data_IF_533438119168
#
_entry.id   IF_533438119168
#
_cell.length_a   1.000
_cell.length_b   1.000
_cell.length_c   1.000
_cell.angle_alpha   90.00
_cell.angle_beta   90.00
_cell.angle_gamma   90.00
#
_symmetry.space_group_name_H-M   'P 1'
#
loop_
_entity.id
_entity.type
_entity.pdbx_description
1 polymer ?
#
# COMPACT_ATOMS: atom_id res chain seq x y z
N UNK A 1 1.82 0.49 1.92
CA UNK A 1 1.66 1.79 2.56
C UNK A 1 0.55 2.74 1.97
N UNK A 2 -0.52 3.52 1.86
CA UNK A 2 -0.69 4.37 1.11
C UNK A 2 -0.48 5.94 1.39
N UNK A 3 -0.31 6.53 0.37
CA UNK A 3 -0.31 8.02 0.49
C UNK A 3 -1.14 8.65 -0.47
N UNK A 4 -1.96 9.70 -0.27
CA UNK A 4 -3.21 10.45 -0.80
C UNK A 4 -3.21 11.39 -0.91
N UNK A 5 -2.84 12.58 -2.07
CA UNK A 5 -2.51 13.76 -2.11
C UNK A 5 -4.37 14.01 -2.79
N UNK A 6 -4.51 15.58 -2.35
CA UNK A 6 -5.37 16.19 -2.77
C UNK A 6 -4.87 17.47 -3.68
N UNK A 7 -5.39 17.16 -4.81
CA UNK A 7 -4.98 17.96 -6.23
C UNK A 7 -5.81 19.20 -6.14
N UNK A 8 -6.57 19.41 -5.75
CA UNK A 8 -7.92 20.41 -5.71
C UNK A 8 -8.60 20.20 -4.87
N UNK A 9 -9.37 21.34 -4.10
CA UNK A 9 -10.40 21.59 -3.39
C UNK A 9 -11.98 21.62 -3.99
N UNK A 10 -12.65 20.21 -3.81
CA UNK A 10 -14.12 20.32 -4.42
C UNK A 10 -14.81 21.43 -2.93
N UNK A 11 -16.02 22.44 -3.99
CA UNK A 11 -16.71 23.17 -3.63
C UNK A 11 -18.13 22.66 -2.15
N UNK A 12 -17.88 21.62 -2.50
CA UNK A 12 -19.07 20.82 -1.00
C UNK A 12 -18.62 18.99 -0.98
N UNK A 13 -18.76 18.33 -0.43
CA UNK A 13 -18.31 17.35 0.18
C UNK A 13 -16.82 16.69 -0.20
N UNK A 14 -16.76 15.34 -0.86
CA UNK A 14 -15.42 14.95 -1.59
C UNK A 14 -14.81 14.34 -0.28
N UNK A 15 -15.25 13.96 1.26
CA UNK A 15 -13.92 13.80 2.45
C UNK A 15 -13.12 12.54 1.52
N UNK A 16 -12.70 12.22 2.63
CA UNK A 16 -11.72 10.82 2.86
C UNK A 16 -12.09 10.77 4.12
N UNK A 17 -13.27 9.22 4.23
CA UNK A 17 -13.69 8.91 5.15
C UNK A 17 -12.94 7.69 5.87
N UNK A 18 -12.90 7.32 7.24
CA UNK A 18 -12.08 6.44 8.03
C UNK A 18 -13.64 5.47 8.71
N UNK A 19 -14.26 4.73 8.07
CA UNK A 19 -15.72 4.74 9.16
C UNK A 19 -15.46 3.91 10.30
N UNK A 20 -14.26 3.06 10.52
CA UNK A 20 -13.76 2.23 11.54
C UNK A 20 -12.69 2.81 12.77
N UNK A 21 -12.11 3.73 11.60
CA UNK A 21 -10.77 3.80 12.52
C UNK A 21 -10.89 4.13 14.34
N UNK A 22 -9.92 4.42 15.07
CA UNK A 22 -9.67 4.04 16.22
C UNK A 22 -10.64 3.02 17.27
N UNK A 23 -11.50 2.35 16.35
CA UNK A 23 -12.76 1.38 17.05
C UNK A 23 -12.02 0.40 17.81
N UNK A 24 -11.45 0.56 18.78
CA UNK A 24 -10.41 -0.17 19.75
C UNK A 24 -11.57 -1.55 19.97
N UNK A 25 -12.87 -1.95 19.47
CA UNK A 25 -13.80 -2.60 19.77
C UNK A 25 -14.08 -3.42 19.06
N UNK A 26 -13.83 -2.96 17.69
CA UNK A 26 -13.76 -3.81 16.40
C UNK A 26 -13.30 -5.48 16.48
N UNK A 27 -14.84 -5.76 16.14
CA UNK A 27 -14.98 -7.48 16.18
C UNK A 27 -15.26 -7.66 14.96
N UNK A 28 -14.93 -8.51 13.74
CA UNK A 28 -15.67 -8.36 12.39
C UNK A 28 -17.06 -8.85 12.36
N UNK A 29 -17.81 -9.42 13.38
CA UNK A 29 -18.74 -10.13 14.24
C UNK A 29 -19.43 -9.13 14.83
N UNK A 30 -18.80 -8.27 15.60
CA UNK A 30 -19.68 -7.05 16.22
C UNK A 30 -20.03 -5.72 15.89
N UNK A 31 -18.91 -5.30 14.51
CA UNK A 31 -19.44 -5.01 13.59
C UNK A 31 -20.15 -5.02 12.93
N UNK A 32 -20.33 -6.26 12.14
CA UNK A 32 -21.56 -7.15 11.25
C UNK A 32 -22.73 -6.46 12.07
N UNK A 33 -22.79 -7.23 13.43
CA UNK A 33 -24.15 -6.96 14.07
C UNK A 33 -25.16 -5.97 14.53
N UNK A 34 -23.59 -4.67 14.88
CA UNK A 34 -24.14 -3.13 14.95
C UNK A 34 -24.73 -2.43 13.77
N UNK A 35 -23.83 -2.89 12.33
CA UNK A 35 -24.39 -2.61 10.84
C UNK A 35 -25.43 -3.28 10.69
N UNK A 36 -25.76 -4.21 10.88
CA UNK A 36 -27.17 -4.69 10.51
C UNK A 36 -28.15 -4.49 11.50
N UNK A 37 -27.54 -4.10 12.63
CA UNK A 37 -29.00 -3.58 13.56
C UNK A 37 -29.22 -2.15 13.38
N UNK A 38 -28.58 -1.30 12.99
CA UNK A 38 -28.65 0.18 12.80
C UNK A 38 -29.21 0.32 11.53
N UNK A 39 -28.93 -0.53 10.72
CA UNK A 39 -29.38 -0.77 9.08
C UNK A 39 -28.47 0.27 8.11
N UNK A 40 -27.34 0.19 8.87
CA UNK A 40 -25.74 1.82 8.37
C UNK A 40 -24.86 0.46 7.64
N UNK A 41 -25.40 0.80 6.55
CA UNK A 41 -23.90 0.18 5.81
C UNK A 41 -22.60 1.17 5.33
N UNK A 42 -21.72 0.76 6.32
CA UNK A 42 -20.12 1.24 6.51
C UNK A 42 -19.23 1.30 5.32
N UNK A 43 -20.06 0.55 4.34
CA UNK A 43 -19.33 0.59 3.07
C UNK A 43 -20.19 1.77 2.02
N UNK A 44 -21.42 2.21 2.26
CA UNK A 44 -21.93 3.43 1.57
C UNK A 44 -21.46 5.04 2.27
N UNK A 45 -20.09 5.19 1.49
CA UNK A 45 -19.76 6.83 2.00
C UNK A 45 -20.54 7.68 1.17
N UNK A 46 -21.68 7.11 0.27
CA UNK A 46 -22.43 8.04 -0.37
C UNK A 46 -23.37 9.00 0.97
N UNK A 47 -24.30 7.67 1.35
CA UNK A 47 -25.08 8.10 2.38
C UNK A 47 -24.41 8.39 4.05
N UNK A 48 -23.47 7.87 4.16
CA UNK A 48 -22.75 7.73 5.68
C UNK A 48 -21.89 7.99 6.21
N UNK A 49 -21.02 9.30 4.96
CA UNK A 49 -20.03 9.49 4.92
C UNK A 49 -19.18 10.09 6.43
N UNK A 50 -20.61 10.79 6.81
CA UNK A 50 -20.63 11.84 8.52
C UNK A 50 -20.46 10.82 9.43
N UNK A 51 -20.87 9.11 9.16
CA UNK A 51 -21.07 8.64 10.42
C UNK A 51 -20.14 7.91 10.52
N UNK A 52 -18.46 7.96 10.11
CA UNK A 52 -17.23 7.41 10.20
C UNK A 52 -16.69 8.41 11.28
N UNK A 53 -16.07 7.48 12.07
CA UNK A 53 -15.02 7.73 12.92
C UNK A 53 -13.63 8.97 12.57
N UNK A 54 -12.83 8.98 11.81
CA UNK A 54 -12.14 9.87 11.00
C UNK A 54 -12.99 10.33 9.46
N UNK A 55 -12.80 11.71 10.01
CA UNK A 55 -13.60 12.62 8.27
C UNK A 55 -12.18 13.62 7.71
N UNK A 56 -11.76 13.54 6.91
CA UNK A 56 -10.24 14.39 6.42
C UNK A 56 -11.05 14.78 4.86
N UNK A 57 -11.23 16.56 5.28
CA UNK A 57 -11.66 17.67 4.04
C UNK A 57 -10.60 17.67 3.22
N UNK A 58 -10.81 17.62 2.13
CA UNK A 58 -9.72 18.02 0.71
C UNK A 58 -9.25 19.10 0.94
N UNK A 59 -7.83 19.66 0.84
CA UNK A 59 -7.32 20.53 0.87
C UNK A 59 -6.21 20.74 -0.15
N UNK A 60 -6.30 21.77 -0.94
CA UNK A 60 -4.93 21.40 -2.35
C UNK A 60 -3.73 21.55 -1.89
N UNK A 61 -2.90 20.16 -2.18
CA UNK A 61 -1.26 20.19 -1.68
C UNK A 61 -1.38 19.79 -0.41
N UNK A 62 -2.49 19.14 0.24
CA UNK A 62 -2.15 18.42 1.48
C UNK A 62 -2.41 16.95 0.43
N UNK A 63 -1.21 15.98 1.87
CA UNK A 63 -1.35 14.78 1.88
C UNK A 63 -1.74 14.37 3.17
N UNK A 64 -2.33 13.29 2.83
CA UNK A 64 -2.73 11.81 4.08
C UNK A 64 -1.89 10.45 3.75
N UNK A 65 -1.62 10.28 4.86
CA UNK A 65 -0.69 9.25 4.90
C UNK A 65 -1.07 8.00 5.72
N UNK A 66 -1.27 6.45 5.67
CA UNK A 66 -1.58 5.56 6.30
C UNK A 66 -1.16 4.02 6.11
N UNK A 67 -0.86 3.61 7.01
CA UNK A 67 -0.59 1.72 7.16
C UNK A 67 -1.70 0.82 6.60
N UNK A 68 -1.38 -0.07 5.97
CA UNK A 68 -2.52 -0.64 5.63
C UNK A 68 -2.12 -2.27 6.17
N UNK A 69 -1.07 -2.58 6.76
CA UNK A 69 -0.38 -3.25 7.35
C UNK A 69 -0.18 -3.11 8.33
N UNK A 70 -0.31 -4.51 9.86
CA UNK A 70 0.05 -4.07 11.02
C UNK A 70 1.79 -4.56 10.92
N UNK A 71 3.22 -3.40 11.59
CA UNK A 71 4.24 -4.06 11.85
C UNK A 71 3.88 -5.73 12.34
N UNK A 72 4.66 -6.64 12.29
CA UNK A 72 5.07 -7.73 13.09
C UNK A 72 6.29 -7.85 13.45
N UNK A 73 6.10 -7.22 14.92
CA UNK A 73 7.30 -7.31 15.21
C UNK A 73 8.49 -8.27 15.91
N UNK A 74 8.04 -9.53 15.83
CA UNK A 74 8.35 -11.04 15.81
C UNK A 74 9.79 -11.39 14.73
N UNK A 75 8.98 -10.69 13.74
CA UNK A 75 9.56 -11.19 12.14
C UNK A 75 10.01 -9.99 11.81
N UNK A 76 9.99 -8.71 12.51
CA UNK A 76 10.59 -7.14 11.71
C UNK A 76 10.13 -7.22 10.51
N UNK A 77 9.04 -7.92 10.29
CA UNK A 77 8.54 -6.99 8.61
C UNK A 77 7.16 -6.69 9.10
N UNK A 78 5.93 -7.01 7.86
CA UNK A 78 5.00 -6.90 7.17
C UNK A 78 4.36 -8.00 7.89
N UNK A 79 3.13 -7.29 8.75
CA UNK A 79 2.21 -8.45 9.39
C UNK A 79 0.85 -8.11 8.80
N UNK A 80 -0.17 -8.44 9.53
CA UNK A 80 -1.65 -8.41 8.86
C UNK A 80 -2.16 -7.54 8.47
N UNK A 81 -3.03 -7.37 7.42
CA UNK A 81 -3.89 -6.25 7.18
C UNK A 81 -4.78 -5.13 8.73
N UNK A 82 -4.71 -4.17 8.64
CA UNK A 82 -5.16 -3.03 9.49
C UNK A 82 -6.86 -3.24 9.55
N UNK A 83 -7.84 -3.72 9.83
CA UNK A 83 -9.09 -3.44 9.23
C UNK A 83 -9.23 -2.14 9.24
N UNK A 84 -8.99 -1.67 10.42
CA UNK A 84 -9.09 -0.30 10.16
C UNK A 84 -8.59 1.06 9.56
N UNK A 85 -7.69 0.77 8.60
CA UNK A 85 -7.51 1.12 7.48
C UNK A 85 -8.75 1.44 6.47
N UNK A 86 -9.58 0.75 6.33
CA UNK A 86 -10.76 0.95 5.73
C UNK A 86 -11.21 1.90 5.75
N UNK A 87 -11.28 2.66 4.41
CA UNK A 87 -11.63 3.83 3.96
C UNK A 87 -12.01 4.12 2.60
N UNK A 88 -12.53 5.35 2.11
CA UNK A 88 -13.39 6.16 0.93
C UNK A 88 -13.22 7.06 0.90
N UNK A 89 -13.53 7.19 -0.67
CA UNK A 89 -14.40 9.08 -0.78
C UNK A 89 -15.95 9.15 -0.67
N UNK A 90 -15.68 10.05 0.10
CA UNK A 90 -17.23 10.88 0.28
C UNK A 90 -18.13 11.59 -1.27
N UNK A 91 -19.50 11.42 -1.20
CA UNK A 91 -19.68 11.75 -2.07
C UNK A 91 -19.39 13.26 -2.33
N UNK A 92 -19.19 14.01 -3.58
CA UNK A 92 -19.16 15.01 -3.56
C UNK A 92 -20.41 15.51 -4.61
N UNK A 93 -20.80 16.91 -3.64
CA UNK A 93 -22.34 17.36 -3.35
C UNK A 93 -21.82 18.21 -4.60
N UNK A 94 -20.91 18.85 -4.63
CA UNK A 94 -20.61 20.68 -5.78
C UNK A 94 -19.15 20.38 -6.30
N UNK A 95 -18.60 20.78 -7.24
CA UNK A 95 -17.54 20.81 -7.70
C UNK A 95 -17.09 19.78 -8.30
N UNK A 96 -15.17 19.71 -8.49
CA UNK A 96 -14.94 18.23 -8.41
C UNK A 96 -13.21 17.76 -7.53
N UNK A 97 -13.40 16.68 -7.44
CA UNK A 97 -12.47 16.28 -6.67
C UNK A 97 -11.28 15.37 -7.47
N UNK A 98 -10.02 16.10 -7.22
CA UNK A 98 -8.62 15.37 -7.94
C UNK A 98 -7.91 15.32 -6.62
N UNK A 99 -7.52 13.81 -7.25
CA UNK A 99 -6.47 13.07 -5.77
C UNK A 99 -5.58 11.91 -6.40
N UNK A 100 -4.14 12.09 -6.24
CA UNK A 100 -3.46 10.73 -6.70
C UNK A 100 -3.31 10.09 -5.92
N UNK A 101 -2.83 8.90 -5.57
CA UNK A 101 -2.79 7.90 -4.66
C UNK A 101 -1.52 7.23 -5.12
N UNK A 102 -0.83 7.34 -4.07
CA UNK A 102 0.36 6.64 -4.61
C UNK A 102 0.79 5.57 -3.24
N UNK A 103 0.66 4.43 -3.77
CA UNK A 103 0.94 2.93 -3.19
C UNK A 103 2.37 2.28 -3.12
N UNK A 104 2.84 2.67 -1.81
CA UNK A 104 4.34 2.00 -1.58
C UNK A 104 4.15 0.21 -1.00
N UNK A 105 4.31 -0.58 -2.47
CA UNK A 105 3.93 -2.15 -2.20
C UNK A 105 5.40 -2.44 -1.50
N UNK A 106 4.97 -3.70 -0.45
CA UNK A 106 6.36 -4.28 -0.48
C UNK A 106 5.62 -6.06 -0.20
N UNK A 107 6.23 -6.65 -0.38
CA UNK A 107 6.00 -7.94 -0.48
C UNK A 107 6.20 -8.87 0.81
N UNK A 108 5.03 -9.74 1.24
CA UNK A 108 4.76 -9.87 2.71
C UNK A 108 5.58 -10.77 3.28
N UNK A 109 6.56 -11.59 2.12
CA UNK A 109 7.79 -12.35 1.92
C UNK A 109 8.77 -11.25 1.68
N UNK A 110 9.72 -11.61 2.43
CA UNK A 110 11.28 -10.94 2.97
C UNK A 110 12.16 -11.10 1.79
N UNK A 111 12.03 -12.45 1.80
CA UNK A 111 12.91 -13.31 1.09
C UNK A 111 12.75 -13.00 -0.64
N UNK A 112 11.54 -12.47 -0.92
CA UNK A 112 10.81 -12.06 -2.40
C UNK A 112 11.12 -10.40 -2.42
N UNK A 113 10.87 -9.82 -1.63
CA UNK A 113 10.93 -8.62 -1.81
C UNK A 113 12.28 -8.46 -2.06
N UNK A 114 13.01 -8.59 -0.94
CA UNK A 114 14.80 -8.24 -1.35
C UNK A 114 15.06 -9.28 -2.78
N UNK A 115 14.49 -10.05 -3.12
CA UNK A 115 14.96 -10.90 -4.69
C UNK A 115 14.92 -9.85 -5.54
N UNK A 116 13.48 -9.53 -5.67
CA UNK A 116 13.07 -8.30 -6.63
C UNK A 116 13.83 -7.06 -6.51
N UNK A 117 13.84 -6.51 -5.46
CA UNK A 117 14.88 -5.32 -5.20
C UNK A 117 16.41 -5.32 -5.69
N UNK A 118 16.72 -6.28 -5.17
CA UNK A 118 18.05 -6.80 -5.81
C UNK A 118 18.43 -6.97 -7.44
N UNK A 119 17.28 -7.59 -8.25
CA UNK A 119 17.25 -7.47 -9.28
C UNK A 119 16.94 -6.02 -9.89
N UNK A 120 16.62 -5.09 -9.66
CA UNK A 120 16.08 -4.19 -10.31
C UNK A 120 17.11 -2.57 -9.74
N UNK A 121 17.37 -3.17 -9.09
CA UNK A 121 19.13 -2.24 -8.60
C UNK A 121 20.10 -2.62 -8.79
N UNK A 122 20.34 -4.14 -9.83
CA UNK A 122 21.19 -4.35 -10.44
C UNK A 122 21.87 -3.32 -11.20
N UNK A 123 22.60 -2.78 -11.38
CA UNK A 123 23.08 -2.04 -12.32
C UNK A 123 23.67 -3.27 -13.44
N UNK A 124 23.27 -2.72 -14.51
CA UNK A 124 22.91 -3.55 -16.08
C UNK A 124 24.21 -3.38 -16.56
N UNK A 125 24.96 -4.96 -16.55
CA UNK A 125 26.55 -4.72 -16.74
C UNK A 125 26.86 -4.37 -17.96
N UNK A 126 26.05 -3.69 -19.17
CA UNK A 126 26.47 -3.79 -20.26
C UNK A 126 26.31 -2.04 -20.78
N UNK A 127 25.82 -1.14 -19.41
CA UNK A 127 25.35 0.19 -19.66
C UNK A 127 26.62 1.19 -19.16
N UNK A 128 27.83 0.70 -18.62
CA UNK A 128 28.84 1.01 -17.82
C UNK A 128 30.18 0.30 -18.01
N UNK A 129 30.44 0.59 -19.28
CA UNK A 129 31.90 0.77 -19.91
C UNK A 129 32.30 1.20 -20.95
N UNK A 130 32.00 2.77 -21.01
CA UNK A 130 33.02 3.38 -21.76
C UNK A 130 33.40 4.83 -21.24
N UNK A 131 33.81 4.66 -20.09
CA UNK A 131 34.57 5.47 -19.19
C UNK A 131 36.46 4.63 -18.46
N UNK A 132 37.02 4.94 -19.02
CA UNK A 132 38.48 5.33 -18.95
C UNK A 132 38.99 4.32 -17.23
N UNK A 133 39.82 3.72 -17.53
CA UNK A 133 41.20 4.11 -16.83
C UNK A 133 41.93 2.67 -16.28
N UNK A 134 42.81 2.08 -17.38
CA UNK A 134 43.81 1.06 -15.84
C UNK A 134 43.96 1.50 -14.61
N UNK A 135 43.76 0.65 -13.68
CA UNK A 135 44.86 0.88 -12.51
C UNK A 135 45.18 -0.11 -12.23
N UNK A 136 46.05 -0.97 -11.78
CA UNK A 136 46.22 -1.89 -11.24
C UNK A 136 46.04 -2.06 -9.77
N UNK A 137 45.23 -2.64 -9.34
CA UNK A 137 44.94 -3.07 -8.19
C UNK A 137 44.73 -4.64 -7.82
N UNK A 138 45.20 -5.52 -6.88
CA UNK A 138 44.90 -6.97 -6.65
C UNK A 138 44.04 -6.79 -5.85
N UNK A 139 42.90 -7.20 -6.38
CA UNK A 139 41.77 -7.94 -5.86
C UNK A 139 41.87 -9.23 -5.33
N UNK A 140 41.98 -9.76 -4.07
CA UNK A 140 41.45 -11.11 -3.38
C UNK A 140 39.78 -10.77 -2.95
N UNK A 141 39.35 -11.45 -4.02
CA UNK A 141 37.76 -12.21 -4.02
C UNK A 141 37.31 -12.66 -2.46
N UNK A 142 36.29 -12.09 -2.03
CA UNK A 142 35.74 -12.95 -0.83
C UNK A 142 34.47 -13.14 -1.76
N UNK A 143 34.40 -14.64 -1.39
CA UNK A 143 33.18 -15.06 -1.90
C UNK A 143 31.82 -14.81 -0.91
N UNK A 144 30.87 -14.13 -1.74
CA UNK A 144 29.60 -14.19 -1.35
C UNK A 144 29.01 -14.93 -1.74
N UNK A 145 28.24 -16.06 -0.93
CA UNK A 145 27.46 -16.81 -1.24
C UNK A 145 25.80 -16.94 -1.70
N UNK A 146 25.66 -15.81 -2.35
CA UNK A 146 24.60 -15.74 -3.29
C UNK A 146 24.33 -15.93 -4.24
N UNK A 147 23.57 -17.99 -4.43
CA UNK A 147 23.33 -18.39 -5.37
C UNK A 147 21.93 -17.56 -6.53
N UNK A 148 22.56 -17.45 -7.86
CA UNK A 148 21.58 -16.95 -8.88
C UNK A 148 19.93 -17.43 -8.68
N UNK A 149 18.88 -16.68 -9.25
CA UNK A 149 17.60 -17.56 -9.14
C UNK A 149 17.83 -18.07 -10.69
N UNK A 150 18.61 -18.94 -10.98
CA UNK A 150 18.14 -19.82 -12.27
C UNK A 150 17.14 -21.28 -12.14
N UNK A 151 16.85 -21.60 -10.97
CA UNK A 151 16.47 -22.55 -10.84
C UNK A 151 14.71 -22.77 -10.29
N UNK A 152 14.41 -21.61 -10.49
CA UNK A 152 12.64 -21.88 -10.57
C UNK A 152 11.89 -21.73 -11.34
N UNK A 153 12.22 -22.38 -12.08
CA UNK A 153 10.78 -22.10 -13.85
C UNK A 153 10.35 -23.55 -13.99
N UNK A 154 10.12 -24.40 -12.95
CA UNK A 154 8.92 -25.28 -12.71
C UNK A 154 7.99 -24.83 -11.07
N UNK A 155 7.51 -24.27 -11.32
CA UNK A 155 6.10 -23.75 -10.83
C UNK A 155 4.72 -23.58 -11.81
N UNK A 156 3.54 -24.53 -12.22
CA UNK A 156 2.63 -24.09 -12.94
C UNK A 156 2.08 -22.49 -12.52
N UNK A 157 1.86 -21.94 -13.56
CA UNK A 157 0.98 -20.57 -13.62
C UNK A 157 0.08 -20.45 -12.55
N UNK A 158 0.22 -19.73 -11.84
CA UNK A 158 -0.96 -19.57 -11.09
C UNK A 158 -1.71 -18.35 -12.09
N UNK A 159 -3.51 -19.28 -12.40
CA UNK A 159 -4.39 -18.55 -12.79
C UNK A 159 -4.80 -16.85 -12.46
N UNK A 160 -5.04 -16.14 -13.39
CA UNK A 160 -5.26 -14.93 -13.31
C UNK A 160 -6.93 -14.84 -12.67
N UNK A 161 -7.38 -14.06 -11.65
CA UNK A 161 -8.17 -13.81 -11.20
C UNK A 161 -9.07 -12.94 -11.76
N UNK A 162 -9.61 -12.74 -12.81
CA UNK A 162 -10.94 -12.35 -12.84
C UNK A 162 -12.01 -12.71 -12.52
N UNK A 163 -12.60 -12.46 -11.69
CA UNK A 163 -14.23 -11.99 -11.64
C UNK A 163 -14.40 -11.81 -9.78
N UNK A 164 -15.52 -10.63 -10.33
CA UNK A 164 -16.87 -9.95 -9.68
C UNK A 164 -16.09 -9.38 -7.97
#
# INVERSE_FOLDING_TARGET
>A
MTILYYLNEPEMGGQTAFPIADNETYSKEGVTFEYKSKHRDIFDLTNHCVDSNIVVQPQKGTAVMWYNHYADEEKEWMGDLIPFSLHGGCEVIKGEKWIANNWIDVDDNYDMQMAYIADRIRPNPTRGSLDSRKNNDTKQESQSSCKSPSDWSNGDPMASHDEL
#
